data_IF_590960123376
#
_entry.id   IF_590960123376
#
_cell.length_a   1.000
_cell.length_b   1.000
_cell.length_c   1.000
_cell.angle_alpha   90.00
_cell.angle_beta   90.00
_cell.angle_gamma   90.00
#
_symmetry.space_group_name_H-M   'P 1'
#
loop_
_entity.id
_entity.type
_entity.pdbx_description
1 polymer ?
#
# COMPACT_ATOMS: atom_id res chain seq x y z
N UNK A 1 -10.12 -5.80 -11.58
CA UNK A 1 -10.27 -6.18 -10.03
C UNK A 1 -10.07 -8.02 -10.40
N UNK A 2 -10.68 -8.53 -11.27
CA UNK A 2 -10.32 -10.54 -11.75
C UNK A 2 -9.47 -10.68 -12.40
N UNK A 3 -8.47 -9.85 -12.93
CA UNK A 3 -6.96 -10.75 -13.48
C UNK A 3 -6.68 -11.29 -12.43
N UNK A 4 -5.87 -12.47 -12.60
CA UNK A 4 -5.49 -13.96 -11.64
C UNK A 4 -4.23 -13.52 -11.64
N UNK A 5 -3.45 -12.90 -13.00
CA UNK A 5 -2.13 -12.42 -12.92
C UNK A 5 -1.88 -11.74 -11.63
N UNK A 6 -2.95 -10.21 -11.65
CA UNK A 6 -2.53 -9.21 -10.41
C UNK A 6 -2.68 -9.82 -9.23
N UNK A 7 -3.86 -10.82 -8.80
CA UNK A 7 -4.27 -11.17 -7.71
C UNK A 7 -3.00 -12.15 -7.09
N UNK A 8 -2.53 -12.78 -8.04
CA UNK A 8 -1.56 -13.55 -7.98
C UNK A 8 -0.58 -13.22 -7.47
N UNK A 9 -0.03 -11.64 -7.90
CA UNK A 9 1.06 -11.03 -8.07
C UNK A 9 0.99 -10.54 -6.25
N UNK A 10 -0.35 -10.22 -5.74
CA UNK A 10 -0.55 -9.77 -4.69
C UNK A 10 -0.51 -10.77 -3.31
N UNK A 11 -0.98 -12.22 -4.12
CA UNK A 11 -1.10 -12.64 -2.92
C UNK A 11 0.65 -13.16 -3.11
N UNK A 12 1.58 -13.31 -3.69
CA UNK A 12 3.42 -13.35 -3.60
C UNK A 12 3.54 -12.20 -2.42
N UNK A 13 3.48 -11.17 -3.15
CA UNK A 13 4.11 -10.01 -2.00
C UNK A 13 3.24 -10.41 -0.83
N UNK A 14 1.94 -10.67 -0.35
CA UNK A 14 1.54 -10.70 0.82
C UNK A 14 2.22 -11.85 1.42
N UNK A 15 2.93 -12.74 1.13
CA UNK A 15 2.79 -13.96 1.25
C UNK A 15 4.68 -13.70 1.85
N UNK A 16 5.30 -12.80 0.81
CA UNK A 16 6.58 -12.58 0.66
C UNK A 16 7.68 -11.64 1.04
N UNK A 17 6.94 -10.87 1.20
CA UNK A 17 7.49 -9.30 1.62
C UNK A 17 6.72 -8.78 3.15
N UNK A 18 5.18 -9.30 3.11
CA UNK A 18 4.55 -8.69 4.34
C UNK A 18 5.59 -8.95 6.03
N UNK A 19 6.01 -8.10 6.87
CA UNK A 19 6.55 -7.85 8.00
C UNK A 19 5.97 -6.78 8.82
N UNK A 20 5.55 -7.38 10.02
CA UNK A 20 5.24 -6.76 10.74
C UNK A 20 3.61 -6.08 10.32
N UNK A 21 2.68 -6.20 9.26
CA UNK A 21 1.96 -5.75 8.77
C UNK A 21 2.09 -4.49 7.68
N UNK A 22 3.56 -4.49 7.32
CA UNK A 22 4.25 -3.48 6.58
C UNK A 22 4.88 -4.34 5.31
N UNK A 23 5.01 -3.54 4.38
CA UNK A 23 5.53 -4.41 3.06
C UNK A 23 7.44 -3.99 2.76
N UNK A 24 8.05 -5.02 3.25
CA UNK A 24 9.61 -4.95 2.65
C UNK A 24 9.89 -4.22 1.23
N UNK A 25 10.85 -3.84 0.84
CA UNK A 25 11.16 -3.78 -0.56
C UNK A 25 11.84 -5.03 -0.72
N UNK A 26 12.60 -5.96 -0.04
CA UNK A 26 13.15 -7.17 -0.81
C UNK A 26 12.90 -7.94 0.33
N UNK A 27 13.10 -9.07 -0.28
CA UNK A 27 12.50 -10.49 1.05
C UNK A 27 13.82 -10.20 1.69
N UNK A 28 13.62 -10.50 3.50
CA UNK A 28 14.99 -10.32 4.00
C UNK A 28 15.70 -11.39 3.86
N UNK A 29 14.93 -12.67 3.51
CA UNK A 29 15.24 -14.44 3.48
C UNK A 29 16.56 -14.11 2.24
N UNK A 30 16.14 -13.44 1.40
CA UNK A 30 17.15 -13.33 0.30
C UNK A 30 17.81 -12.46 -0.06
N UNK A 31 17.85 -11.30 0.54
CA UNK A 31 18.65 -10.14 0.74
C UNK A 31 19.35 -9.59 2.17
N UNK A 32 20.36 -9.91 1.90
CA UNK A 32 21.05 -9.02 3.08
C UNK A 32 21.46 -7.62 2.53
N UNK A 33 20.89 -6.58 3.28
CA UNK A 33 21.23 -5.18 3.09
C UNK A 33 22.00 -4.32 3.82
N UNK A 34 22.97 -4.98 3.95
CA UNK A 34 24.45 -4.66 4.89
C UNK A 34 23.90 -3.47 6.24
N UNK A 35 22.89 -3.42 6.32
CA UNK A 35 22.04 -2.57 7.65
C UNK A 35 22.09 -3.07 8.89
N UNK A 36 23.01 -3.22 9.99
CA UNK A 36 23.21 -3.74 11.11
C UNK A 36 21.89 -3.85 12.09
N UNK A 37 20.59 -3.67 11.17
CA UNK A 37 19.40 -4.10 11.94
C UNK A 37 18.22 -4.37 10.56
N UNK A 38 19.01 -4.85 9.67
CA UNK A 38 17.98 -5.27 8.84
C UNK A 38 17.18 -4.02 8.06
N UNK A 39 17.06 -4.38 6.44
CA UNK A 39 15.57 -2.40 6.21
C UNK A 39 14.70 -2.71 6.68
N UNK A 40 14.38 -1.91 7.36
CA UNK A 40 12.67 -1.50 7.76
C UNK A 40 11.78 -1.45 6.27
N UNK A 41 10.67 -1.43 7.08
CA UNK A 41 9.65 -1.50 5.99
C UNK A 41 9.69 -0.38 4.93
N UNK A 42 9.28 -0.80 3.90
CA UNK A 42 9.37 0.99 2.54
C UNK A 42 7.87 1.10 2.69
N UNK A 43 7.55 2.59 3.20
CA UNK A 43 6.11 3.15 3.42
C UNK A 43 5.64 3.28 2.29
N UNK A 44 6.31 3.65 1.05
CA UNK A 44 6.09 3.30 -0.22
C UNK A 44 5.43 2.20 -0.99
N UNK A 45 6.12 1.33 -0.56
CA UNK A 45 5.63 -0.22 -1.09
C UNK A 45 4.02 -0.64 -0.02
N UNK A 46 4.09 -0.30 1.01
CA UNK A 46 3.05 -0.77 1.90
C UNK A 46 1.76 0.42 1.13
N UNK A 47 1.88 1.81 0.95
CA UNK A 47 0.90 2.50 -0.06
C UNK A 47 0.48 1.71 -0.88
N UNK A 48 1.46 1.34 -1.81
CA UNK A 48 1.07 0.64 -2.96
C UNK A 48 0.39 -0.42 -3.17
N UNK A 49 0.48 -1.55 -1.64
CA UNK A 49 -0.20 -2.61 -1.91
C UNK A 49 -1.81 -2.35 -0.71
N UNK A 50 -1.75 -1.32 -0.31
CA UNK A 50 -3.46 -0.67 -0.48
C UNK A 50 -4.21 0.11 -2.39
N UNK A 51 -3.90 0.21 -2.47
CA UNK A 51 -3.92 0.64 -4.00
C UNK A 51 -4.61 -0.55 -4.90
N UNK A 52 -3.38 -1.58 -4.37
CA UNK A 52 -3.75 -2.90 -5.30
C UNK A 52 -4.87 -3.50 -4.22
N UNK A 53 -5.46 -3.53 -3.29
CA UNK A 53 -6.66 -4.03 -2.54
C UNK A 53 -7.66 -3.40 -2.99
N UNK A 54 -7.61 -1.94 -3.12
CA UNK A 54 -8.45 -0.82 -3.96
C UNK A 54 -9.01 -1.77 -5.18
N UNK A 55 -7.95 -1.88 -6.05
CA UNK A 55 -7.70 -2.38 -7.50
C UNK A 55 -8.62 -3.87 -7.40
N UNK A 56 -8.38 -4.82 -6.91
CA UNK A 56 -9.23 -6.11 -6.65
C UNK A 56 -9.91 -6.22 -5.90
N UNK A 57 -10.20 -5.10 -5.40
CA UNK A 57 -12.15 -4.94 -4.76
C UNK A 57 -11.57 -5.39 -3.22
N UNK A 58 -10.56 -5.81 -2.55
CA UNK A 58 -10.56 -6.11 -1.03
C UNK A 58 -10.32 -4.66 -0.42
N UNK A 59 -11.39 -3.98 -0.50
CA UNK A 59 -11.64 -2.38 0.44
C UNK A 59 -11.26 -2.61 2.17
N UNK A 60 -12.07 -3.29 2.59
CA UNK A 60 -11.66 -3.40 4.16
C UNK A 60 -10.53 -4.00 4.38
N UNK A 61 -9.35 -4.82 3.58
CA UNK A 61 -8.27 -4.77 3.70
C UNK A 61 -7.12 -3.70 3.37
N UNK A 62 -8.08 -2.93 2.51
CA UNK A 62 -7.11 -1.50 1.74
C UNK A 62 -7.37 -0.38 2.83
N UNK A 63 -8.30 -0.37 3.83
CA UNK A 63 -8.61 0.71 4.70
C UNK A 63 -8.02 0.18 5.92
N UNK A 64 -8.06 -1.13 6.41
CA UNK A 64 -7.22 -1.78 7.42
C UNK A 64 -5.50 -1.08 7.70
N UNK A 65 -5.28 -1.45 6.30
CA UNK A 65 -3.41 -1.20 6.01
C UNK A 65 -3.48 0.19 6.17
N UNK A 66 -4.17 1.03 5.49
CA UNK A 66 -4.05 2.41 5.39
C UNK A 66 -4.21 3.00 6.69
N UNK A 67 -4.96 2.65 7.41
CA UNK A 67 -5.31 3.01 8.74
C UNK A 67 -3.72 2.58 9.83
N UNK A 68 -3.36 1.55 9.58
CA UNK A 68 -2.00 1.01 10.25
C UNK A 68 -1.36 2.33 9.61
N UNK A 69 -1.13 2.42 8.33
CA UNK A 69 -0.07 3.43 8.10
C UNK A 69 -0.03 5.10 8.68
N UNK A 70 -1.55 5.59 8.95
CA UNK A 70 -1.63 6.48 9.24
C UNK A 70 -1.71 6.65 10.38
N UNK A 71 -1.12 5.22 11.60
CA UNK A 71 -0.76 5.99 13.04
C UNK A 71 0.60 5.70 13.00
N UNK A 72 1.28 5.59 12.10
CA UNK A 72 2.92 5.60 12.18
C UNK A 72 3.36 7.03 11.85
N UNK A 73 2.54 7.91 11.62
CA UNK A 73 3.02 9.12 11.21
C UNK A 73 3.45 9.65 13.23
N UNK A 74 4.61 10.88 13.02
CA UNK A 74 4.77 11.61 14.13
C UNK A 74 3.78 12.32 14.15
N UNK A 75 3.53 13.54 15.39
CA UNK A 75 2.44 14.28 15.70
C UNK A 75 2.44 15.81 14.84
N UNK A 76 2.99 15.74 13.86
CA UNK A 76 2.87 17.05 12.67
C UNK A 76 2.46 16.09 11.42
N UNK A 77 2.14 14.82 11.67
CA UNK A 77 2.06 13.91 10.46
C UNK A 77 2.95 13.77 9.63
N UNK A 78 3.83 13.26 10.01
CA UNK A 78 5.05 13.49 8.87
C UNK A 78 5.94 11.90 8.64
N UNK A 79 5.88 11.64 8.10
CA UNK A 79 6.36 9.83 7.43
C UNK A 79 7.85 10.11 7.06
N UNK A 80 8.85 8.88 7.84
CA UNK A 80 9.74 8.53 7.14
C UNK A 80 9.66 7.91 5.49
N UNK A 81 10.84 7.33 5.53
CA UNK A 81 10.83 6.68 4.21
C UNK A 81 10.56 4.94 4.48
N UNK A 82 11.31 4.91 5.80
CA UNK A 82 10.57 3.21 6.34
C UNK A 82 10.06 3.51 7.84
N UNK A 83 9.92 2.00 8.05
CA UNK A 83 9.34 1.85 9.09
C UNK A 83 9.49 0.64 9.59
N UNK A 84 10.70 0.43 10.91
CA UNK A 84 10.85 -0.40 11.21
C UNK A 84 9.30 -1.08 12.51
N UNK A 85 9.02 -2.38 12.00
CA UNK A 85 8.00 -2.64 13.06
C UNK A 85 8.41 -3.66 14.41
N UNK A 86 9.62 -3.90 14.20
CA UNK A 86 9.91 -4.21 15.56
C UNK A 86 10.59 -3.44 16.72
N UNK A 87 11.07 -2.19 16.38
CA UNK A 87 11.73 -1.14 17.75
C UNK A 87 9.96 0.04 17.48
N UNK A 88 9.43 -0.55 16.48
CA UNK A 88 7.92 0.50 16.42
C UNK A 88 8.43 1.74 16.41
N UNK A 89 9.17 2.57 15.09
CA UNK A 89 9.59 3.53 14.88
C UNK A 89 9.70 4.22 13.65
N UNK A 90 9.76 5.28 13.25
CA UNK A 90 10.03 5.84 11.39
C UNK A 90 11.53 5.91 11.86
N UNK A 91 12.14 5.41 10.29
CA UNK A 91 14.06 5.17 9.96
C UNK A 91 13.67 5.56 8.77
N UNK A 92 15.42 5.88 8.11
CA UNK A 92 15.25 6.42 7.57
C UNK A 92 15.64 8.07 6.40
N UNK A 93 15.05 8.03 5.60
CA UNK A 93 15.08 9.75 5.25
C UNK A 93 13.65 10.44 5.84
N UNK A 94 13.87 11.45 6.49
CA UNK A 94 12.67 12.06 6.95
C UNK A 94 13.07 13.32 6.36
N UNK A 95 11.68 14.49 6.66
CA UNK A 95 10.55 13.71 5.48
C UNK A 95 10.61 13.39 4.85
N UNK A 96 10.29 12.02 3.76
CA UNK A 96 10.63 11.59 2.84
C UNK A 96 9.34 11.60 2.02
N UNK A 97 9.34 12.56 0.87
CA UNK A 97 8.80 13.24 -0.31
C UNK A 97 8.19 11.94 -0.95
N UNK A 98 8.81 10.83 -1.70
CA UNK A 98 7.85 9.69 -1.44
C UNK A 98 6.74 9.10 -0.89
N UNK A 99 7.34 8.76 0.61
CA UNK A 99 6.09 8.35 1.37
C UNK A 99 4.46 9.37 1.36
N UNK A 100 4.83 10.54 1.50
CA UNK A 100 4.05 11.46 1.70
C UNK A 100 3.28 11.49 0.46
N UNK A 101 4.03 11.58 -1.10
CA UNK A 101 2.92 11.38 -2.07
C UNK A 101 2.15 9.74 -2.16
N UNK A 102 2.34 8.87 -2.06
CA UNK A 102 2.10 7.63 -2.02
C UNK A 102 0.62 7.57 -1.08
N UNK A 103 0.92 8.28 0.10
CA UNK A 103 -0.32 8.40 1.07
C UNK A 103 -1.26 9.26 0.05
N UNK A 104 -0.89 10.35 -0.17
CA UNK A 104 -2.35 11.43 -0.67
C UNK A 104 -2.33 10.81 -1.96
N UNK A 105 -2.02 9.85 -3.35
CA UNK A 105 -2.32 8.50 -4.03
C UNK A 105 -3.44 8.27 -3.16
N UNK A 106 -2.68 7.28 -2.57
CA UNK A 106 -3.63 6.09 -2.16
C UNK A 106 -4.89 6.78 -1.32
N UNK A 107 -4.85 6.96 -0.63
CA UNK A 107 -6.16 8.69 -0.34
C UNK A 107 -7.38 8.48 -0.83
N UNK A 108 -6.31 9.43 -2.51
CA UNK A 108 -7.49 9.69 -3.17
C UNK A 108 -7.99 8.49 -3.65
N UNK A 109 -7.45 7.28 -4.07
CA UNK A 109 -7.86 6.36 -4.83
C UNK A 109 -8.96 5.58 -4.09
N UNK A 110 -8.66 5.53 -2.63
CA UNK A 110 -9.85 4.84 -1.60
C UNK A 110 -11.21 6.15 -1.31
N UNK A 111 -10.92 6.88 -1.56
CA UNK A 111 -11.97 8.32 -1.64
C UNK A 111 -12.95 8.09 -2.96
N UNK A 112 -12.15 7.96 -4.00
CA UNK A 112 -13.22 7.88 -4.84
C UNK A 112 -13.92 6.44 -5.22
N UNK A 113 -15.51 7.49 -5.00
CA UNK A 113 -16.37 6.27 -5.12
C UNK A 113 -16.15 5.22 -7.06
N UNK A 114 -16.70 4.47 -6.35
CA UNK A 114 -16.71 2.74 -7.74
C UNK A 114 -17.53 3.43 -8.72
N UNK A 115 -17.11 4.60 -9.56
CA UNK A 115 -17.66 4.17 -11.22
C UNK A 115 -17.48 5.34 -12.03
N UNK A 116 -16.66 5.64 -13.48
CA UNK A 116 -17.56 6.34 -14.35
C UNK A 116 -17.55 4.43 -15.49
N UNK A 117 -16.32 3.67 -14.94
CA UNK A 117 -16.82 2.87 -16.36
C UNK A 117 -18.26 2.01 -16.35
N UNK A 118 -18.83 2.08 -15.36
CA UNK A 118 -20.32 0.94 -15.42
C UNK A 118 -21.17 2.11 -15.77
N UNK A 119 -21.09 3.27 -15.48
CA UNK A 119 -22.43 4.46 -16.56
C UNK A 119 -22.50 4.18 -17.39
N UNK A 120 -21.48 3.63 -18.50
CA UNK A 120 -21.33 3.78 -19.90
C UNK A 120 -21.77 2.29 -20.13
N UNK A 121 -21.93 1.62 -19.88
CA UNK A 121 -22.59 0.22 -20.11
C UNK A 121 -24.08 0.15 -19.62
N UNK A 122 -24.43 0.69 -19.19
CA UNK A 122 -25.91 0.49 -18.65
C UNK A 122 -27.20 1.60 -19.63
N UNK A 123 -26.52 2.26 -20.12
CA UNK A 123 -27.43 2.91 -21.10
C UNK A 123 -27.22 2.78 -22.49
N UNK A 124 -27.63 1.64 -23.07
CA UNK A 124 -27.15 0.89 -23.98
C UNK A 124 -28.17 -0.74 -23.90
N UNK A 125 -29.58 -0.19 -24.05
CA UNK A 125 -30.29 -0.93 -24.63
C UNK A 125 -31.66 -0.51 -24.89
N UNK A 126 -32.33 -0.98 -25.94
CA UNK A 126 -32.83 -0.99 -27.09
C UNK A 126 -34.06 -0.09 -27.32
N UNK A 127 -34.22 0.34 -28.77
CA UNK A 127 -36.04 0.75 -29.32
C UNK A 127 -36.02 2.21 -29.91
N UNK A 128 -36.41 1.69 -31.31
CA UNK A 128 -36.70 2.39 -32.06
C UNK A 128 -36.46 2.06 -33.37
#
# INVERSE_FOLDING_TARGET
PEDPRIRGTVRAVEKRLLSGGFVMRYDPAEVETGLAHGEGAFLACSFWLVDAYVLIGREDEARNLLNRLLRIRNEVGLLSEQYDPRAERLVGNFPQAFSHIALVNTAQNLARPSKPAQQRAGQAEPGG
#
